data_IF_541307223314
#
_entry.id   IF_541307223314
#
_cell.length_a   1.000
_cell.length_b   1.000
_cell.length_c   1.000
_cell.angle_alpha   90.00
_cell.angle_beta   90.00
_cell.angle_gamma   90.00
#
_symmetry.space_group_name_H-M   'P 1'
#
loop_
_entity.id
_entity.type
_entity.pdbx_description
1 polymer ?
#
# COMPACT_ATOMS: atom_id res chain seq x y z
N UNK A 1 -4.35 -9.24 10.73
CA UNK A 1 -3.43 -9.66 9.16
C UNK A 1 -3.94 -10.51 8.45
N UNK A 2 -4.97 -11.84 8.79
CA UNK A 2 -5.61 -12.18 7.68
C UNK A 2 -6.56 -11.76 6.45
N UNK A 3 -7.35 -10.63 7.54
CA UNK A 3 -7.98 -10.01 6.26
C UNK A 3 -7.47 -8.84 5.60
N UNK A 4 -6.12 -8.46 5.54
CA UNK A 4 -5.54 -8.01 4.76
C UNK A 4 -4.59 -8.49 3.89
N UNK A 5 -4.71 -9.75 3.34
CA UNK A 5 -4.38 -10.51 2.50
C UNK A 5 -5.07 -10.01 1.20
N UNK A 6 -4.45 -9.38 0.80
CA UNK A 6 -4.77 -9.85 -1.25
C UNK A 6 -4.32 -10.27 -1.98
N UNK A 7 -5.46 -10.30 -3.25
CA UNK A 7 -5.01 -11.25 -4.20
C UNK A 7 -5.55 -10.76 -5.52
N UNK A 8 -4.37 -11.33 -7.09
CA UNK A 8 -4.54 -10.26 -7.91
C UNK A 8 -5.93 -10.05 -7.76
N UNK A 9 -6.82 -9.77 -8.35
CA UNK A 9 -8.16 -9.39 -8.80
C UNK A 9 -8.55 -10.54 -10.28
N UNK A 10 -9.17 -11.18 -10.58
CA UNK A 10 -9.57 -11.89 -12.07
C UNK A 10 -10.45 -10.55 -12.57
N UNK A 11 -10.33 -10.23 -14.11
CA UNK A 11 -10.89 -9.01 -14.36
C UNK A 11 -11.50 -9.26 -15.75
N UNK A 12 -11.61 -11.47 -15.70
CA UNK A 12 -11.98 -11.47 -16.76
C UNK A 12 -13.62 -12.28 -16.83
N UNK A 13 -14.29 -12.10 -15.25
CA UNK A 13 -15.06 -12.61 -15.15
C UNK A 13 -15.58 -12.16 -14.20
N UNK A 14 -17.45 -12.04 -14.53
CA UNK A 14 -18.10 -11.02 -13.40
C UNK A 14 -19.29 -9.55 -13.87
N UNK A 15 -19.78 -9.90 -13.42
CA UNK A 15 -20.41 -8.11 -13.94
C UNK A 15 -19.63 -7.14 -13.24
N UNK A 16 -19.64 -5.75 -14.04
CA UNK A 16 -18.86 -4.72 -13.97
C UNK A 16 -19.26 -4.05 -12.12
N UNK A 17 -20.02 -3.53 -12.05
CA UNK A 17 -20.32 -3.57 -10.54
C UNK A 17 -19.82 -4.52 -9.58
N UNK A 18 -19.61 -5.99 -9.44
CA UNK A 18 -18.92 -6.96 -9.08
C UNK A 18 -17.66 -6.41 -9.00
N UNK A 19 -16.72 -6.30 -9.81
CA UNK A 19 -15.36 -6.03 -10.40
C UNK A 19 -15.09 -4.62 -9.65
N UNK A 20 -15.89 -3.45 -9.68
CA UNK A 20 -15.86 -2.51 -8.95
C UNK A 20 -15.44 -2.39 -7.51
N UNK A 21 -16.62 -3.62 -6.52
CA UNK A 21 -16.73 -3.98 -5.92
C UNK A 21 -14.99 -3.91 -4.95
N UNK A 22 -14.72 -5.45 -6.28
CA UNK A 22 -13.48 -6.06 -5.42
C UNK A 22 -12.03 -5.42 -5.82
N UNK A 23 -12.45 -4.57 -6.98
CA UNK A 23 -10.66 -3.58 -7.33
C UNK A 23 -10.71 -2.87 -5.64
N UNK A 24 -11.97 -2.49 -5.32
CA UNK A 24 -12.54 -1.53 -4.49
C UNK A 24 -11.20 -1.97 -2.98
N UNK A 25 -12.13 -2.87 -2.73
CA UNK A 25 -11.36 -4.16 -1.54
C UNK A 25 -10.01 -4.01 -1.36
N UNK A 26 -9.86 -4.63 -2.78
CA UNK A 26 -7.99 -4.76 -3.34
C UNK A 26 -7.48 -3.61 -2.51
N UNK A 27 -7.82 -1.85 -3.56
CA UNK A 27 -7.11 -0.98 -2.96
C UNK A 27 -7.39 -1.17 -1.48
N UNK A 28 -8.13 -1.19 -0.86
CA UNK A 28 -8.25 -0.32 0.52
C UNK A 28 -7.27 -1.56 1.64
N UNK A 29 -7.11 -2.21 1.22
CA UNK A 29 -6.00 -4.05 1.59
C UNK A 29 -4.57 -3.40 1.57
N UNK A 30 -4.27 -3.39 -0.12
CA UNK A 30 -3.19 -2.71 0.35
C UNK A 30 -2.72 -1.55 0.41
N UNK A 31 -3.55 -0.20 0.60
CA UNK A 31 -3.44 0.59 1.02
C UNK A 31 -2.79 0.33 2.75
N UNK A 32 -4.35 -0.06 3.45
CA UNK A 32 -3.92 -0.28 4.93
C UNK A 32 -2.59 -1.09 5.44
N UNK A 33 -1.96 -1.91 3.97
CA UNK A 33 -0.47 -2.89 4.38
C UNK A 33 0.56 -1.72 4.17
N UNK A 34 0.40 -1.15 3.28
CA UNK A 34 1.46 0.10 3.02
C UNK A 34 1.73 1.18 4.15
N UNK A 35 0.51 2.08 4.84
CA UNK A 35 0.15 2.77 5.67
C UNK A 35 1.19 1.80 7.32
N UNK A 36 0.78 0.81 7.29
CA UNK A 36 1.25 -0.60 8.27
C UNK A 36 2.78 -0.44 8.30
N UNK A 37 3.30 -0.82 6.89
CA UNK A 37 4.84 -0.43 6.99
C UNK A 37 5.62 0.70 8.03
N UNK A 38 4.80 2.02 7.55
CA UNK A 38 5.21 2.98 8.60
C UNK A 38 5.33 3.06 9.80
N UNK A 39 4.07 2.45 10.23
CA UNK A 39 4.08 2.08 11.82
C UNK A 39 5.37 1.23 12.52
N UNK A 40 6.25 0.75 11.86
CA UNK A 40 7.01 -0.06 12.23
C UNK A 40 8.65 0.70 12.73
N UNK A 41 8.50 1.97 11.96
CA UNK A 41 9.51 3.12 12.08
C UNK A 41 9.92 3.60 14.00
N UNK A 42 11.25 3.91 14.04
CA UNK A 42 11.66 3.95 15.30
C UNK A 42 10.51 5.48 15.54
N UNK A 43 10.77 6.69 14.80
CA UNK A 43 10.01 7.80 15.26
C UNK A 43 10.45 8.75 13.33
N UNK A 44 10.01 9.81 13.41
CA UNK A 44 9.31 10.68 12.46
C UNK A 44 10.62 11.02 11.55
N UNK A 45 11.54 11.33 12.45
CA UNK A 45 13.01 11.35 11.90
C UNK A 45 13.47 10.68 10.85
N UNK A 46 12.64 9.37 10.50
CA UNK A 46 13.51 8.02 9.46
C UNK A 46 12.57 8.51 8.37
N UNK A 47 11.64 9.19 8.16
CA UNK A 47 11.53 9.65 7.25
C UNK A 47 12.27 10.25 6.15
N UNK A 48 12.89 11.41 6.94
CA UNK A 48 14.06 12.47 6.28
C UNK A 48 15.05 12.00 5.99
N UNK A 49 15.94 10.79 6.52
CA UNK A 49 17.20 9.75 6.47
C UNK A 49 16.89 9.23 5.30
N UNK A 50 18.42 9.76 4.39
CA UNK A 50 18.95 9.04 3.39
C UNK A 50 20.04 7.45 3.58
N UNK A 51 19.28 6.51 3.91
CA UNK A 51 20.05 5.67 4.49
C UNK A 51 20.66 4.91 3.14
N UNK A 52 20.37 4.84 2.00
CA UNK A 52 21.05 4.49 0.77
C UNK A 52 21.17 5.59 -0.14
N UNK A 53 22.33 5.77 -1.03
CA UNK A 53 21.96 6.99 -2.30
C UNK A 53 21.53 6.29 -3.26
N UNK A 54 21.10 4.91 -3.64
CA UNK A 54 20.27 4.47 -4.83
C UNK A 54 18.95 4.97 -4.11
N UNK A 55 18.09 5.14 -2.72
CA UNK A 55 17.56 5.06 -3.05
C UNK A 55 16.43 6.39 -2.22
N UNK A 56 15.30 6.67 -3.16
CA UNK A 56 14.90 7.77 -2.28
C UNK A 56 14.38 8.27 -0.51
N UNK A 57 14.66 9.04 0.12
CA UNK A 57 14.02 9.15 1.34
C UNK A 57 12.49 8.34 1.56
N UNK A 58 12.15 7.78 2.86
CA UNK A 58 10.90 7.11 3.04
C UNK A 58 9.81 8.49 2.56
N UNK A 59 9.75 9.63 3.19
CA UNK A 59 8.93 10.20 3.02
C UNK A 59 8.85 10.28 1.54
N UNK A 60 9.35 10.19 0.62
CA UNK A 60 9.13 10.28 -0.71
C UNK A 60 8.23 9.23 -1.21
N UNK A 61 8.35 7.80 -0.76
CA UNK A 61 7.78 6.71 -0.71
C UNK A 61 5.85 6.94 -0.47
N UNK A 62 6.05 7.12 0.67
CA UNK A 62 4.54 7.87 1.59
C UNK A 62 3.89 8.45 0.40
N UNK A 63 4.11 10.20 0.05
CA UNK A 63 3.96 10.62 -1.09
C UNK A 63 3.22 10.42 -2.20
N UNK A 64 4.42 9.41 -2.85
CA UNK A 64 4.48 8.77 -4.12
C UNK A 64 3.24 7.63 -4.63
N UNK A 65 2.73 7.51 -3.57
CA UNK A 65 1.74 6.29 -3.65
C UNK A 65 0.41 6.95 -3.25
N UNK A 66 0.15 8.02 -2.77
CA UNK A 66 -1.28 8.91 -2.33
C UNK A 66 -1.56 9.01 -4.01
#
# INVERSE_FOLDING_TARGET
MKDLLARTVDLRTGSPEDKRKEIRDYFLKTWAVDELLYTQLKGDEVFYHRGDPLRHIILFYLGHTA
#
